data_IF_027892013904
#
_entry.id   IF_027892013904
#
_cell.length_a   1.000
_cell.length_b   1.000
_cell.length_c   1.000
_cell.angle_alpha   90.00
_cell.angle_beta   90.00
_cell.angle_gamma   90.00
#
_symmetry.space_group_name_H-M   'P 1'
#
loop_
_entity.id
_entity.type
_entity.pdbx_description
1 polymer ?
#
# COMPACT_ATOMS: atom_id res chain seq x y z
N UNK A 1 -20.42 -24.67 -1.38
CA UNK A 1 -19.81 -25.05 0.10
C UNK A 1 -18.70 -23.77 -0.14
N UNK A 2 -19.18 -22.67 1.16
CA UNK A 2 -18.40 -21.27 1.14
C UNK A 2 -16.77 -21.88 1.91
N UNK A 3 -15.98 -21.43 0.71
CA UNK A 3 -14.62 -21.45 0.93
C UNK A 3 -13.97 -20.12 1.70
N UNK A 4 -14.43 -20.70 3.04
CA UNK A 4 -13.91 -20.00 4.33
C UNK A 4 -12.92 -19.51 4.11
N UNK A 5 -12.30 -18.15 4.49
CA UNK A 5 -10.63 -18.24 4.56
C UNK A 5 -10.24 -18.37 6.23
N UNK A 6 -9.44 -19.14 6.09
CA UNK A 6 -8.48 -19.73 7.17
C UNK A 6 -7.84 -18.28 7.87
N UNK A 7 -8.59 -17.48 8.94
CA UNK A 7 -7.20 -16.40 9.02
C UNK A 7 -6.19 -16.54 10.36
N UNK A 8 -5.99 -17.95 10.48
CA UNK A 8 -4.82 -17.95 11.26
C UNK A 8 -3.71 -18.41 10.52
N UNK A 9 -4.22 -18.86 9.00
CA UNK A 9 -3.09 -18.80 8.23
C UNK A 9 -2.51 -17.90 7.91
N UNK A 10 -3.25 -16.87 7.35
CA UNK A 10 -3.36 -15.11 6.89
C UNK A 10 -1.99 -14.33 8.06
N UNK A 11 -2.57 -14.90 9.24
CA UNK A 11 -1.65 -14.03 10.26
C UNK A 11 -0.08 -14.01 10.22
N UNK A 12 0.17 -15.78 9.50
CA UNK A 12 1.84 -15.61 9.57
C UNK A 12 2.54 -14.64 8.48
N UNK A 13 2.14 -14.14 7.77
CA UNK A 13 3.23 -13.30 7.04
C UNK A 13 3.78 -13.84 5.72
N UNK A 14 3.90 -14.99 5.51
CA UNK A 14 4.40 -15.86 5.01
C UNK A 14 3.40 -16.07 3.33
N UNK A 15 1.78 -15.16 3.57
CA UNK A 15 1.00 -16.26 2.60
C UNK A 15 1.09 -14.48 1.50
N UNK A 16 1.33 -13.63 1.53
CA UNK A 16 1.83 -12.55 0.45
C UNK A 16 2.49 -12.71 -0.41
N UNK A 17 2.71 -13.28 -1.99
CA UNK A 17 3.48 -12.91 -2.98
C UNK A 17 4.11 -11.56 -3.32
N UNK A 18 5.37 -11.62 -3.50
CA UNK A 18 5.95 -10.63 -3.91
C UNK A 18 6.53 -10.51 -4.99
N UNK A 19 6.66 -9.49 -5.57
CA UNK A 19 6.61 -9.20 -7.25
C UNK A 19 8.07 -10.04 -7.43
N UNK A 20 8.34 -10.93 -9.14
CA UNK A 20 9.10 -11.60 -8.99
C UNK A 20 10.61 -11.31 -9.27
N UNK A 21 11.36 -9.70 -9.41
CA UNK A 21 12.54 -9.10 -9.89
C UNK A 21 12.65 -9.06 -8.19
N UNK A 22 12.25 -9.07 -7.16
CA UNK A 22 12.49 -8.60 -5.49
C UNK A 22 13.54 -9.51 -5.48
N UNK A 23 13.51 -10.91 -5.71
CA UNK A 23 14.56 -11.59 -5.44
C UNK A 23 16.09 -11.25 -5.94
N UNK A 24 16.49 -11.23 -7.22
CA UNK A 24 17.31 -11.02 -8.33
C UNK A 24 18.00 -9.73 -7.34
N UNK A 25 16.66 -8.27 -7.14
CA UNK A 25 17.67 -7.15 -6.40
C UNK A 25 17.56 -7.20 -5.48
N UNK A 26 17.18 -8.36 -4.62
CA UNK A 26 17.81 -8.37 -2.98
C UNK A 26 19.17 -8.91 -2.89
N UNK A 27 19.67 -10.05 -3.90
CA UNK A 27 20.57 -10.16 -4.21
C UNK A 27 21.75 -9.56 -4.46
N UNK A 28 21.39 -8.02 -5.55
CA UNK A 28 22.22 -7.50 -5.67
C UNK A 28 22.16 -6.12 -4.42
N UNK A 29 21.26 -6.11 -3.68
CA UNK A 29 21.68 -5.06 -2.40
C UNK A 29 22.41 -5.42 -1.44
N UNK A 30 22.56 -6.93 -1.29
CA UNK A 30 23.20 -7.51 -0.11
C UNK A 30 24.35 -7.29 -0.42
N UNK A 31 25.02 -7.38 -1.46
CA UNK A 31 26.31 -7.23 -2.46
C UNK A 31 27.02 -5.74 -2.01
N UNK A 32 26.13 -4.68 -2.16
CA UNK A 32 26.56 -3.53 -2.23
C UNK A 32 25.90 -2.81 -0.59
N UNK A 33 27.33 -2.71 0.09
CA UNK A 33 26.99 -1.82 1.23
C UNK A 33 25.85 -0.42 1.08
N UNK A 34 25.15 -0.62 1.27
CA UNK A 34 23.79 0.26 1.07
C UNK A 34 23.41 0.80 2.58
N UNK A 35 23.34 1.74 2.46
CA UNK A 35 22.92 2.45 3.54
C UNK A 35 21.06 1.93 4.28
N UNK A 36 20.98 2.46 5.45
CA UNK A 36 19.48 1.56 6.14
C UNK A 36 18.59 2.45 5.28
N UNK A 37 18.63 3.86 5.30
CA UNK A 37 17.61 4.29 4.51
C UNK A 37 17.04 3.92 3.37
N UNK A 38 18.32 3.90 2.07
CA UNK A 38 18.39 3.39 0.97
C UNK A 38 17.42 1.89 0.68
N UNK A 39 17.70 0.85 2.14
CA UNK A 39 17.62 -0.35 2.26
C UNK A 39 16.15 -0.81 2.73
N UNK A 40 15.56 0.74 3.87
CA UNK A 40 14.44 1.37 3.81
C UNK A 40 13.37 1.02 3.10
N UNK A 41 13.47 2.38 2.53
CA UNK A 41 12.96 2.93 1.33
C UNK A 41 12.51 1.89 -0.35
N UNK A 42 13.44 1.12 -0.30
CA UNK A 42 13.15 -0.27 -1.37
C UNK A 42 12.66 -1.72 -0.55
N UNK A 43 13.26 -1.98 0.46
CA UNK A 43 12.09 -2.79 1.03
C UNK A 43 10.82 -2.49 0.66
N UNK A 44 10.24 -1.39 1.43
CA UNK A 44 9.32 -0.58 1.58
C UNK A 44 7.94 -0.51 0.48
N UNK A 45 9.05 -0.89 -1.19
CA UNK A 45 7.98 -0.61 -2.32
C UNK A 45 7.28 -2.32 -2.42
N UNK A 46 7.92 -2.95 -1.63
CA UNK A 46 6.49 -4.48 -1.92
C UNK A 46 6.17 -4.78 -0.45
N UNK A 47 4.56 -4.99 -0.74
CA UNK A 47 3.33 -4.93 0.31
C UNK A 47 3.71 -5.66 1.11
N UNK A 48 3.68 -7.19 0.26
CA UNK A 48 4.01 -8.36 1.29
C UNK A 48 5.04 -8.07 2.24
N UNK A 49 6.60 -7.37 1.81
CA UNK A 49 7.50 -7.12 2.57
C UNK A 49 7.30 -6.17 3.74
N UNK A 50 6.63 -5.47 3.09
CA UNK A 50 6.21 -4.07 4.01
C UNK A 50 5.58 -4.80 5.58
N UNK A 51 4.76 -5.95 5.12
CA UNK A 51 3.89 -6.09 5.74
C UNK A 51 4.44 -7.42 6.96
N UNK A 52 5.57 -7.79 6.54
CA UNK A 52 6.03 -8.91 7.08
C UNK A 52 7.54 -7.87 8.17
N UNK A 53 8.12 -6.87 8.13
CA UNK A 53 8.60 -6.10 8.60
C UNK A 53 8.19 -5.76 9.64
N UNK A 54 7.08 -5.04 9.26
CA UNK A 54 6.21 -3.90 10.50
C UNK A 54 5.79 -5.48 11.12
N UNK A 55 5.39 -6.29 11.21
CA UNK A 55 5.04 -7.74 12.03
C UNK A 55 6.45 -8.07 12.96
N UNK A 56 7.34 -8.03 12.09
CA UNK A 56 8.53 -8.48 12.89
C UNK A 56 8.66 -7.40 13.99
N UNK A 57 9.11 -6.54 13.64
CA UNK A 57 9.60 -5.37 14.55
C UNK A 57 8.44 -4.77 15.66
N UNK A 58 7.25 -5.16 15.28
CA UNK A 58 6.13 -5.18 16.42
C UNK A 58 6.15 -6.22 17.58
N UNK A 59 6.70 -7.49 17.21
CA UNK A 59 6.21 -8.70 17.53
C UNK A 59 6.71 -8.46 19.16
N UNK A 60 8.27 -7.69 19.31
CA UNK A 60 8.60 -7.47 19.94
C UNK A 60 8.11 -6.31 20.80
N UNK A 61 7.23 -5.56 20.03
CA UNK A 61 6.72 -4.31 20.84
C UNK A 61 5.97 -4.94 22.32
N UNK A 62 6.50 -4.49 24.08
CA UNK A 62 5.56 -4.48 24.69
C UNK A 62 4.48 -4.20 24.68
N UNK A 63 3.31 -4.23 25.40
CA UNK A 63 1.94 -3.82 25.46
C UNK A 63 2.31 -2.28 26.51
N UNK A 64 1.01 -1.36 25.54
CA UNK A 64 1.43 0.16 25.24
C UNK A 64 2.74 0.35 25.02
N UNK A 65 3.63 -0.17 24.26
CA UNK A 65 4.59 0.09 23.85
C UNK A 65 4.15 1.25 22.00
N UNK A 66 5.12 1.88 21.89
CA UNK A 66 5.01 2.65 20.60
C UNK A 66 5.24 1.53 18.99
N UNK A 67 4.14 1.30 18.41
CA UNK A 67 4.57 0.50 17.78
C UNK A 67 5.01 1.14 16.19
N UNK A 68 5.57 0.53 15.29
CA UNK A 68 5.74 0.96 14.11
C UNK A 68 4.75 0.79 12.85
N UNK A 69 4.23 1.54 11.72
CA UNK A 69 3.46 1.86 11.40
C UNK A 69 4.41 2.17 10.07
N UNK A 70 5.52 2.09 9.48
CA UNK A 70 6.13 2.10 8.45
C UNK A 70 7.14 1.75 8.05
N UNK A 71 7.97 1.12 7.34
CA UNK A 71 9.59 0.23 7.02
C UNK A 71 10.33 1.94 7.10
N UNK A 72 11.50 1.90 8.09
CA UNK A 72 12.27 2.98 8.57
C UNK A 72 13.84 2.46 8.74
N UNK A 73 15.00 3.22 8.64
CA UNK A 73 16.28 3.04 9.03
C UNK A 73 16.33 2.64 10.75
N UNK A 74 15.26 3.41 11.32
CA UNK A 74 14.93 3.22 12.39
C UNK A 74 14.44 1.57 12.82
N UNK A 75 13.81 1.52 12.16
CA UNK A 75 12.63 0.33 12.45
C UNK A 75 13.84 -1.04 11.82
N UNK A 76 14.65 -0.82 11.12
CA UNK A 76 15.26 -1.66 10.45
C UNK A 76 16.83 -1.41 11.16
N UNK A 77 16.93 -0.93 11.63
CA UNK A 77 17.79 -0.92 12.79
C UNK A 77 17.85 -1.77 14.01
N UNK A 78 16.32 -1.45 14.26
CA UNK A 78 15.84 -2.08 15.68
C UNK A 78 15.06 -3.90 15.42
N UNK A 79 15.15 -3.99 14.29
CA UNK A 79 14.87 -5.38 13.91
C UNK A 79 16.67 -5.98 13.80
N UNK A 80 17.46 -5.13 13.47
CA UNK A 80 18.82 -5.77 13.37
C UNK A 80 19.22 -6.66 12.03
N UNK A 81 20.51 -6.61 11.35
CA UNK A 81 20.96 -7.08 10.48
C UNK A 81 20.78 -8.92 10.06
N UNK A 82 21.17 -9.22 11.14
CA UNK A 82 21.09 -11.46 11.08
C UNK A 82 19.00 -11.52 10.69
N UNK A 83 18.22 -10.51 11.07
CA UNK A 83 17.11 -11.13 11.27
C UNK A 83 16.41 -10.39 10.06
N UNK A 84 16.50 -9.49 9.65
CA UNK A 84 16.55 -8.95 8.30
C UNK A 84 17.09 -9.56 7.20
N UNK A 85 18.11 -9.96 7.62
CA UNK A 85 18.37 -10.91 6.25
C UNK A 85 18.01 -12.35 6.05
N UNK A 86 17.64 -12.74 7.11
CA UNK A 86 16.65 -14.01 7.41
C UNK A 86 14.99 -13.91 6.73
N UNK A 87 14.33 -12.94 7.28
CA UNK A 87 13.34 -11.98 6.64
C UNK A 87 13.67 -12.45 5.30
N UNK A 88 14.35 -11.47 4.93
CA UNK A 88 14.19 -11.44 3.00
C UNK A 88 14.98 -12.87 2.00
N UNK A 89 15.39 -13.55 2.96
CA UNK A 89 15.75 -14.88 2.26
C UNK A 89 14.76 -15.69 2.70
N UNK A 90 13.91 -15.66 3.30
CA UNK A 90 12.69 -16.04 3.12
C UNK A 90 11.72 -16.94 2.12
N UNK A 91 11.87 -18.30 1.93
CA UNK A 91 10.88 -18.49 0.37
C UNK A 91 9.55 -17.10 0.38
N UNK A 92 9.41 -17.26 -0.93
CA UNK A 92 8.41 -15.98 -1.47
C UNK A 92 7.20 -16.80 -2.43
N UNK A 93 6.19 -17.10 -2.00
CA UNK A 93 5.11 -18.05 -2.72
C UNK A 93 5.09 -17.05 -3.91
N UNK A 94 4.72 -18.11 -5.11
CA UNK A 94 4.54 -17.48 -6.29
C UNK A 94 3.55 -16.62 -6.80
N UNK A 95 3.88 -15.71 -7.74
CA UNK A 95 2.77 -14.77 -7.98
C UNK A 95 1.20 -15.76 -8.12
N UNK A 96 0.00 -14.94 -7.74
CA UNK A 96 -0.99 -15.91 -7.52
C UNK A 96 -1.40 -16.53 -9.28
N UNK A 97 -1.89 -17.14 -9.73
CA UNK A 97 -2.08 -17.99 -10.55
C UNK A 97 -4.03 -17.74 -11.04
N UNK A 98 -4.47 -16.56 -10.39
CA UNK A 98 -5.87 -16.58 -10.22
C UNK A 98 -6.42 -15.59 -11.40
N UNK A 99 -7.28 -16.32 -12.27
CA UNK A 99 -7.69 -15.41 -13.76
C UNK A 99 -8.79 -14.67 -13.30
N UNK A 100 -8.24 -13.23 -14.05
CA UNK A 100 -8.64 -12.11 -14.17
C UNK A 100 -7.82 -11.13 -13.18
N UNK A 101 -7.00 -11.52 -12.22
CA UNK A 101 -6.05 -10.63 -11.40
C UNK A 101 -4.61 -10.86 -12.00
N UNK A 102 -4.47 -9.19 -12.43
CA UNK A 102 -3.08 -9.22 -12.81
C UNK A 102 -2.34 -8.62 -11.72
N UNK A 103 -1.31 -9.42 -11.23
CA UNK A 103 -0.52 -9.31 -10.48
C UNK A 103 0.41 -8.05 -10.53
N UNK A 104 0.94 -7.59 -11.80
CA UNK A 104 1.73 -6.66 -11.74
C UNK A 104 0.86 -4.92 -11.66
N UNK A 105 -0.25 -5.24 -12.36
CA UNK A 105 -1.26 -3.89 -12.06
C UNK A 105 -1.50 -3.92 -10.68
N UNK A 106 -1.77 -4.94 -9.82
CA UNK A 106 -1.92 -4.54 -8.65
C UNK A 106 -0.65 -3.99 -7.93
N UNK A 107 0.72 -4.52 -8.26
CA UNK A 107 1.75 -3.90 -7.65
C UNK A 107 1.93 -2.93 -8.10
N UNK A 108 1.76 -2.18 -8.88
CA UNK A 108 1.72 -0.82 -9.83
C UNK A 108 0.89 0.39 -8.96
N UNK A 109 -0.55 -0.30 -8.81
CA UNK A 109 -1.58 0.32 -8.09
C UNK A 109 -1.35 0.70 -6.88
N UNK A 110 -0.55 -0.55 -5.71
CA UNK A 110 -0.37 -0.20 -4.53
C UNK A 110 0.83 0.78 -4.29
N UNK A 111 1.67 0.83 -5.51
CA UNK A 111 2.95 1.48 -5.14
C UNK A 111 2.56 3.16 -5.71
N UNK A 112 1.62 3.03 -6.35
CA UNK A 112 0.90 4.66 -6.85
C UNK A 112 0.35 5.37 -5.78
N UNK A 113 -0.89 4.29 -5.18
CA UNK A 113 -1.88 4.47 -4.32
C UNK A 113 -0.97 4.93 -2.84
N UNK A 114 0.58 4.29 -2.90
CA UNK A 114 1.83 4.78 -1.53
C UNK A 114 1.95 6.03 -1.73
N UNK A 115 2.23 6.42 -2.64
CA UNK A 115 2.94 7.77 -3.18
C UNK A 115 2.14 8.49 -2.99
N UNK A 116 0.74 8.51 -3.45
CA UNK A 116 -0.42 9.24 -3.77
C UNK A 116 -0.93 10.17 -2.03
N UNK A 117 -1.18 8.65 -1.01
CA UNK A 117 -1.40 8.87 0.10
C UNK A 117 -0.24 9.55 1.00
N UNK A 118 0.86 9.72 0.57
CA UNK A 118 2.15 9.96 1.15
C UNK A 118 2.16 11.34 0.84
N UNK A 119 1.92 11.99 -0.23
CA UNK A 119 1.87 13.77 -1.05
C UNK A 119 0.45 13.80 -0.46
N UNK A 120 -0.20 13.51 -0.68
CA UNK A 120 -1.49 14.30 -0.16
C UNK A 120 -1.98 14.18 1.41
N UNK A 121 -1.30 13.14 2.15
CA UNK A 121 -1.39 13.32 3.66
C UNK A 121 -0.41 13.78 4.28
N UNK A 122 1.19 14.33 3.66
CA UNK A 122 1.43 15.39 3.90
C UNK A 122 1.34 17.04 3.70
N UNK A 123 0.63 17.05 2.89
CA UNK A 123 0.09 18.20 2.64
C UNK A 123 -0.65 18.81 3.64
N UNK A 124 -1.92 17.98 3.34
CA UNK A 124 -3.09 17.89 4.53
C UNK A 124 -2.59 17.63 6.08
N UNK A 125 -1.02 17.32 6.54
CA UNK A 125 -0.81 17.08 8.08
C UNK A 125 -1.49 16.06 8.47
N UNK A 126 -2.05 15.05 8.10
CA UNK A 126 -3.27 14.54 8.54
C UNK A 126 -2.71 13.29 9.66
N UNK A 127 -1.34 12.21 9.05
CA UNK A 127 -0.44 11.74 10.00
C UNK A 127 1.12 11.65 9.05
N UNK A 128 1.80 10.82 9.77
CA UNK A 128 3.42 11.07 9.27
C UNK A 128 3.45 10.59 8.08
N UNK A 129 3.99 11.10 6.73
CA UNK A 129 4.05 10.42 5.57
C UNK A 129 4.34 9.05 5.25
N UNK A 130 5.43 8.89 5.50
CA UNK A 130 6.01 7.39 5.77
C UNK A 130 4.72 6.58 6.06
N UNK A 131 3.98 6.71 7.29
CA UNK A 131 3.14 6.12 7.76
C UNK A 131 1.87 5.94 6.63
N UNK A 132 1.65 7.28 6.29
CA UNK A 132 1.00 6.99 5.11
C UNK A 132 1.16 6.44 4.30
N UNK A 133 2.00 6.43 3.65
CA UNK A 133 2.69 5.41 2.39
C UNK A 133 2.51 4.04 2.32
N UNK A 134 3.01 3.64 3.86
CA UNK A 134 2.96 2.09 4.69
C UNK A 134 1.81 1.80 4.11
N UNK A 135 0.62 2.82 4.43
CA UNK A 135 -0.82 2.57 4.90
C UNK A 135 -1.99 2.28 3.35
N UNK A 136 -1.31 3.24 2.34
CA UNK A 136 -1.85 3.45 1.26
C UNK A 136 -1.01 2.08 0.08
N UNK A 137 0.31 1.82 0.57
CA UNK A 137 0.51 0.49 -0.24
C UNK A 137 0.48 -1.07 0.18
N UNK A 138 -0.53 -1.40 1.62
CA UNK A 138 -0.86 -2.25 2.05
C UNK A 138 -2.51 -2.27 2.17
N UNK A 139 -3.05 -1.17 1.53
CA UNK A 139 -4.89 -1.03 1.56
C UNK A 139 -5.21 -1.99 0.92
N UNK A 140 -4.78 -2.57 -0.06
CA UNK A 140 -5.37 -3.64 -1.13
C UNK A 140 -4.74 -5.06 -0.30
N UNK A 141 -3.88 -5.04 0.35
CA UNK A 141 -3.50 -6.62 0.67
C UNK A 141 -4.22 -7.67 0.80
N UNK A 142 -5.60 -7.47 1.07
CA UNK A 142 -6.65 -8.43 1.15
C UNK A 142 -7.03 -8.54 -0.25
N UNK A 143 -6.84 -8.60 -1.45
CA UNK A 143 -7.29 -8.48 -2.78
C UNK A 143 -5.93 -9.63 -3.11
N UNK A 144 -4.64 -9.22 -2.66
CA UNK A 144 -3.53 -10.28 -3.28
C UNK A 144 -4.05 -11.44 -2.28
N UNK A 145 -4.23 -11.53 -0.95
CA UNK A 145 -4.85 -12.51 -0.17
C UNK A 145 -5.86 -13.26 -0.88
N UNK A 146 -6.38 -13.04 -1.15
CA UNK A 146 -8.00 -13.28 -1.80
C UNK A 146 -7.32 -14.29 -2.98
N UNK A 147 -6.88 -13.39 -3.63
CA UNK A 147 -6.13 -14.47 -5.25
C UNK A 147 -4.97 -15.45 -5.08
N UNK A 148 -4.06 -15.39 -4.08
CA UNK A 148 -3.31 -16.40 -3.51
C UNK A 148 -4.10 -17.62 -2.73
N UNK A 149 -5.14 -17.30 -2.16
CA UNK A 149 -5.25 -18.18 -1.00
C UNK A 149 -6.79 -19.07 -1.87
N UNK A 150 -7.34 -18.11 -2.87
CA UNK A 150 -8.63 -18.79 -3.55
C UNK A 150 -8.54 -18.66 -4.77
N UNK A 151 -7.57 -18.99 -5.88
CA UNK A 151 -7.29 -18.60 -7.16
C UNK A 151 -8.46 -18.91 -8.21
N UNK A 152 -8.95 -20.13 -7.85
CA UNK A 152 -10.46 -19.93 -9.01
C UNK A 152 -11.52 -19.36 -8.25
N UNK A 153 -11.67 -19.70 -7.51
CA UNK A 153 -13.31 -19.43 -6.80
C UNK A 153 -13.15 -17.88 -6.97
N UNK A 154 -11.88 -16.75 -6.97
CA UNK A 154 -11.80 -15.64 -6.80
C UNK A 154 -11.47 -14.98 -8.39
N UNK A 155 -10.97 -15.70 -8.97
CA UNK A 155 -10.97 -15.57 -10.48
C UNK A 155 -12.21 -15.76 -10.89
N UNK A 156 -13.19 -16.27 -10.70
CA UNK A 156 -14.67 -16.41 -11.33
C UNK A 156 -15.51 -14.83 -10.72
N UNK A 157 -15.22 -14.33 -9.70
CA UNK A 157 -15.99 -12.97 -9.30
C UNK A 157 -15.36 -11.85 -9.69
N UNK A 158 -13.96 -12.01 -10.45
CA UNK A 158 -12.99 -10.88 -11.04
C UNK A 158 -13.98 -10.84 -12.09
N UNK A 159 -13.88 -11.47 -12.83
CA UNK A 159 -14.52 -12.01 -14.04
C UNK A 159 -15.94 -11.26 -14.44
N UNK A 160 -16.51 -11.85 -13.02
CA UNK A 160 -18.16 -11.02 -13.20
C UNK A 160 -18.40 -9.89 -12.77
N UNK A 161 -17.13 -9.18 -11.75
CA UNK A 161 -17.70 -7.64 -11.36
C UNK A 161 -15.98 -7.12 -11.41
N UNK A 162 -15.20 -7.40 -12.15
CA UNK A 162 -14.33 -6.74 -12.34
C UNK A 162 -12.97 -6.66 -11.26
N UNK A 163 -12.64 -6.04 -11.12
CA UNK A 163 -11.17 -5.73 -9.66
C UNK A 163 -11.07 -4.35 -9.31
N UNK A 164 -12.41 -4.11 -9.48
CA UNK A 164 -12.58 -2.75 -8.26
C UNK A 164 -13.33 -2.83 -6.82
N UNK A 165 -12.54 -2.18 -5.91
CA UNK A 165 -13.58 -2.47 -4.31
C UNK A 165 -15.19 -1.51 -4.43
N UNK A 166 -15.62 -2.43 -5.88
CA UNK A 166 -17.23 -1.73 -5.78
C UNK A 166 -18.05 -2.39 -4.81
N UNK A 167 -19.21 -1.63 -4.23
CA UNK A 167 -19.95 -2.66 -2.93
C UNK A 167 -20.45 -3.47 -3.84
N UNK A 168 -20.51 -4.18 -4.58
CA UNK A 168 -21.17 -5.32 -5.63
C UNK A 168 -20.38 -6.79 -4.95
N UNK A 169 -18.93 -6.62 -5.70
CA UNK A 169 -17.56 -6.88 -5.34
C UNK A 169 -17.76 -7.49 -3.80
N UNK A 170 -17.54 -6.38 -3.22
CA UNK A 170 -17.22 -6.62 -1.69
C UNK A 170 -18.40 -7.18 -1.15
N UNK A 171 -19.64 -7.33 -1.44
CA UNK A 171 -20.74 -8.16 -1.02
C UNK A 171 -20.46 -9.05 -1.59
N UNK A 172 -20.00 -9.58 -2.75
CA UNK A 172 -20.01 -10.84 -3.15
C UNK A 172 -18.62 -12.04 -2.40
N UNK A 173 -17.90 -11.39 -2.44
CA UNK A 173 -16.26 -11.72 -1.45
C UNK A 173 -16.85 -11.85 -0.07
N UNK A 174 -17.53 -11.15 0.44
CA UNK A 174 -18.31 -11.04 1.83
C UNK A 174 -19.17 -12.27 1.87
N UNK A 175 -20.22 -13.12 1.11
CA UNK A 175 -20.85 -13.92 1.10
C UNK A 175 -19.94 -15.36 0.83
N UNK A 176 -19.02 -15.22 0.06
CA UNK A 176 -18.26 -16.76 -0.57
C UNK A 176 -16.78 -16.92 0.84
N UNK A 177 -16.45 -15.78 0.56
CA UNK A 177 -15.15 -15.94 1.89
C UNK A 177 -15.34 -15.34 2.95
N UNK A 178 -16.53 -14.91 3.68
CA UNK A 178 -16.72 -14.38 5.24
C UNK A 178 -16.23 -12.99 5.18
N UNK A 179 -15.33 -12.61 4.35
CA UNK A 179 -14.54 -11.15 4.36
C UNK A 179 -14.70 -11.00 2.94
N UNK A 180 -14.67 -10.20 2.92
CA UNK A 180 -14.24 -8.92 1.43
C UNK A 180 -12.58 -8.13 1.72
N UNK A 181 -12.25 -8.32 0.45
CA UNK A 181 -11.23 -7.89 0.43
C UNK A 181 -10.66 -6.44 1.29
N UNK A 182 -10.98 -5.63 1.59
CA UNK A 182 -10.40 -4.27 2.47
C UNK A 182 -11.00 -4.99 4.14
N UNK A 183 -11.72 -5.66 4.48
CA UNK A 183 -11.11 -6.67 5.50
C UNK A 183 -10.86 -6.86 5.75
N UNK A 184 -10.39 -8.08 4.85
CA UNK A 184 -8.90 -8.84 4.98
C UNK A 184 -7.73 -8.10 5.15
N UNK A 185 -7.59 -6.97 4.23
CA UNK A 185 -6.33 -5.59 4.44
C UNK A 185 -6.47 -5.49 5.87
N UNK A 186 -7.43 -4.86 6.40
CA UNK A 186 -7.32 -4.51 7.51
C UNK A 186 -7.11 -5.84 8.48
N UNK A 187 -7.66 -6.94 8.62
CA UNK A 187 -7.16 -7.82 9.36
C UNK A 187 -5.52 -8.24 9.65
N UNK A 188 -4.80 -8.22 8.39
CA UNK A 188 -3.98 -8.15 7.90
C UNK A 188 -2.31 -7.40 8.92
N UNK A 189 -3.22 -5.95 8.49
CA UNK A 189 -2.45 -4.98 9.14
C UNK A 189 -2.76 -4.88 10.58
N UNK A 190 -3.90 -5.35 11.39
CA UNK A 190 -3.80 -5.42 12.52
C UNK A 190 -3.24 -6.96 13.21
N UNK A 191 -3.15 -7.70 12.53
CA UNK A 191 -2.07 -8.74 12.44
C UNK A 191 -0.42 -8.45 12.26
N UNK A 192 -0.15 -7.84 11.65
CA UNK A 192 1.12 -6.93 11.72
C UNK A 192 1.84 -5.90 12.98
N UNK A 193 0.23 -5.41 13.75
CA UNK A 193 0.40 -4.40 15.06
C UNK A 193 0.44 -3.13 14.68
N UNK A 194 0.14 -2.37 12.97
CA UNK A 194 -0.12 -1.72 12.95
C UNK A 194 -1.31 -0.77 13.57
N UNK A 195 -1.71 0.55 13.50
CA UNK A 195 -2.17 1.34 14.72
C UNK A 195 -3.82 0.89 14.10
N UNK A 196 -4.86 0.70 15.19
CA UNK A 196 -6.35 0.76 14.73
C UNK A 196 -6.58 1.75 13.78
N UNK A 197 -6.57 2.89 14.24
CA UNK A 197 -6.77 4.18 13.39
C UNK A 197 -6.49 3.98 11.63
N UNK A 198 -5.48 3.00 11.46
CA UNK A 198 -5.33 3.28 10.07
C UNK A 198 -5.35 1.59 9.37
N UNK A 199 -6.10 1.10 9.87
CA UNK A 199 -6.44 -0.39 9.51
C UNK A 199 -8.09 -0.29 9.48
N UNK A 200 -9.04 1.16 10.40
CA UNK A 200 -10.13 1.08 10.54
C UNK A 200 -10.50 1.71 9.08
N UNK A 201 -9.64 2.99 8.87
CA UNK A 201 -9.36 4.07 7.49
C UNK A 201 -9.39 3.08 6.08
N UNK A 202 -8.44 2.09 6.86
CA UNK A 202 -8.47 0.87 5.25
C UNK A 202 -9.55 0.28 4.99
N UNK A 203 -10.53 -0.23 6.10
CA UNK A 203 -11.91 -0.99 6.21
C UNK A 203 -12.52 -0.19 5.27
N UNK A 204 -12.67 1.12 5.23
CA UNK A 204 -13.88 1.77 4.94
C UNK A 204 -13.40 2.94 3.87
N UNK A 205 -12.37 3.14 3.56
CA UNK A 205 -11.87 3.73 2.47
C UNK A 205 -12.76 3.73 0.91
N UNK A 206 -13.25 2.08 0.67
CA UNK A 206 -13.99 2.68 -0.58
C UNK A 206 -15.69 3.28 -0.77
N UNK A 207 -15.95 3.27 0.76
CA UNK A 207 -16.90 3.76 0.61
C UNK A 207 -16.96 4.83 2.52
N UNK A 208 -16.00 5.80 3.01
CA UNK A 208 -16.09 6.32 3.92
C UNK A 208 -17.12 7.06 4.12
N UNK A 209 -17.16 7.02 5.77
CA UNK A 209 -18.58 7.77 6.05
C UNK A 209 -18.67 8.93 5.95
N UNK A 210 -20.22 9.30 5.78
CA UNK A 210 -20.85 10.35 4.89
C UNK A 210 -20.36 11.54 5.80
N UNK A 211 -20.46 13.03 5.35
CA UNK A 211 -20.37 14.26 6.04
C UNK A 211 -20.71 14.37 7.17
N UNK A 212 -20.48 14.97 8.58
CA UNK A 212 -20.86 14.52 9.74
C UNK A 212 -20.29 13.74 10.70
N UNK A 213 -19.89 13.06 10.26
CA UNK A 213 -18.84 12.04 11.04
C UNK A 213 -17.64 12.49 11.11
N UNK A 214 -17.42 13.86 11.91
CA UNK A 214 -15.72 14.46 11.69
C UNK A 214 -14.95 13.58 12.29
N UNK A 215 -13.73 13.02 12.18
CA UNK A 215 -12.64 12.64 13.39
C UNK A 215 -11.39 11.96 12.20
N UNK A 216 -10.52 12.19 12.55
CA UNK A 216 -9.40 11.92 12.52
C UNK A 216 -9.34 10.54 10.94
N UNK A 217 -10.27 9.37 11.46
CA UNK A 217 -10.47 8.04 11.34
C UNK A 217 -11.05 8.47 9.47
N UNK A 218 -12.45 9.41 9.72
CA UNK A 218 -12.82 9.57 8.73
C UNK A 218 -12.28 10.13 7.12
N UNK A 219 -11.32 11.19 7.85
CA UNK A 219 -10.26 12.27 6.88
C UNK A 219 -9.02 11.33 6.54
N UNK A 220 -8.88 9.90 7.03
CA UNK A 220 -7.56 9.32 6.63
C UNK A 220 -8.65 8.20 5.76
N UNK A 221 -9.49 7.79 6.01
CA UNK A 221 -10.47 7.51 4.84
C UNK A 221 -10.52 7.95 3.58
N UNK A 222 -11.22 9.29 3.54
CA UNK A 222 -11.16 9.91 2.33
C UNK A 222 -10.05 10.28 1.58
N UNK A 223 -9.08 10.65 2.53
CA UNK A 223 -7.21 10.26 2.00
C UNK A 223 -7.13 8.85 1.09
N UNK A 224 -7.30 8.06 1.87
CA UNK A 224 -7.30 7.08 1.18
C UNK A 224 -8.05 6.62 -0.19
N UNK A 225 -9.36 7.18 0.08
CA UNK A 225 -10.08 7.05 -1.56
C UNK A 225 -9.50 8.28 -2.69
N UNK A 226 -9.00 9.49 -2.17
CA UNK A 226 -8.36 10.34 -2.96
C UNK A 226 -7.02 9.53 -3.23
N UNK A 227 -6.34 8.89 -2.58
CA UNK A 227 -5.37 8.26 -3.29
C UNK A 227 -5.49 7.14 -3.75
N UNK A 228 -6.38 6.57 -3.89
CA UNK A 228 -6.82 5.14 -4.99
C UNK A 228 -7.00 5.40 -6.08
N UNK A 229 -7.80 7.04 -6.53
CA UNK A 229 -8.50 7.31 -7.31
C UNK A 229 -6.72 8.39 -8.09
N UNK A 230 -6.26 8.51 -7.60
CA UNK A 230 -4.57 9.12 -7.96
C UNK A 230 -4.15 8.02 -8.43
N UNK A 231 -4.22 6.44 -8.05
CA UNK A 231 -3.63 5.34 -8.62
C UNK A 231 -4.25 5.28 -9.95
N UNK A 232 -5.72 5.24 -9.75
CA UNK A 232 -6.18 4.67 -11.76
C UNK A 232 -5.66 5.71 -12.52
N UNK A 233 -5.92 7.15 -11.72
CA UNK A 233 -5.44 8.43 -12.90
C UNK A 233 -4.05 8.12 -13.23
N UNK A 234 -3.10 7.98 -12.49
CA UNK A 234 -1.75 7.70 -12.84
C UNK A 234 -1.35 6.18 -13.51
N UNK A 235 -2.07 5.31 -13.46
CA UNK A 235 -1.48 4.16 -14.34
C UNK A 235 -2.35 3.99 -15.73
N UNK A 236 -3.19 5.24 -15.68
CA UNK A 236 -4.06 5.18 -17.01
C UNK A 236 -3.82 6.25 -17.55
N UNK A 237 -2.61 6.94 -17.47
CA UNK A 237 -2.05 8.28 -17.80
C UNK A 237 -2.84 9.79 -18.02
N UNK A 238 -3.76 9.52 -16.85
CA UNK A 238 -5.00 10.93 -16.77
C UNK A 238 -6.32 10.29 -17.64
N UNK A 239 -6.62 9.87 -17.88
CA UNK A 239 -7.73 9.10 -19.21
C UNK A 239 -8.79 8.13 -18.14
N UNK A 240 -8.73 8.01 -16.70
CA UNK A 240 -9.50 7.69 -15.65
C UNK A 240 -10.34 8.61 -15.25
N UNK A 241 -11.66 7.84 -14.53
CA UNK A 241 -12.68 8.69 -14.36
C UNK A 241 -12.53 9.55 -12.90
N UNK A 242 -12.54 10.90 -13.24
CA UNK A 242 -11.50 11.98 -12.31
C UNK A 242 -12.48 12.05 -10.98
N UNK A 243 -14.21 11.77 -11.30
CA UNK A 243 -14.95 12.21 -10.40
C UNK A 243 -14.92 11.54 -8.88
N UNK A 244 -14.63 10.22 -8.88
CA UNK A 244 -14.21 10.01 -7.37
C UNK A 244 -12.95 10.23 -6.88
N UNK A 245 -12.15 10.66 -7.49
CA UNK A 245 -11.00 11.59 -6.70
C UNK A 245 -11.38 12.93 -6.53
N UNK A 246 -12.10 13.92 -7.11
CA UNK A 246 -12.81 15.21 -6.90
C UNK A 246 -13.56 15.06 -5.71
N UNK A 247 -14.74 13.95 -5.96
CA UNK A 247 -15.26 13.57 -4.71
C UNK A 247 -14.73 13.92 -3.36
N UNK A 248 -13.67 12.74 -3.42
CA UNK A 248 -12.83 12.50 -2.02
C UNK A 248 -12.06 14.36 -1.37
N UNK A 249 -11.81 14.46 -2.97
CA UNK A 249 -10.53 16.50 -2.38
C UNK A 249 -11.56 17.10 -1.75
N UNK A 250 -13.13 17.69 -2.35
CA UNK A 250 -14.09 18.37 -2.04
C UNK A 250 -13.88 17.74 -0.62
N UNK A 251 -13.97 16.72 -0.20
CA UNK A 251 -14.75 16.27 1.23
C UNK A 251 -13.24 16.91 2.33
N UNK A 252 -12.25 16.47 1.67
CA UNK A 252 -10.76 16.86 2.33
C UNK A 252 -10.62 18.41 2.23
N UNK A 253 -11.36 19.57 1.42
CA UNK A 253 -11.44 20.61 1.63
C UNK A 253 -10.43 21.31 0.73
N UNK A 254 -9.93 20.36 -0.18
CA UNK A 254 -9.24 20.66 -1.82
C UNK A 254 -9.87 21.27 -3.06
N UNK A 255 -9.64 22.35 -3.39
CA UNK A 255 -9.95 22.78 -4.88
C UNK A 255 -9.75 22.11 -5.91
N UNK A 256 -9.57 22.16 -7.40
CA UNK A 256 -9.53 21.32 -8.38
C UNK A 256 -8.32 21.78 -8.64
N UNK A 257 -7.44 23.10 -8.32
CA UNK A 257 -6.34 23.37 -8.26
C UNK A 257 -4.87 22.62 -7.39
N UNK A 258 -5.93 22.61 -6.30
CA UNK A 258 -4.76 21.53 -5.28
C UNK A 258 -4.49 20.10 -5.34
N UNK A 259 -5.92 19.64 -5.97
CA UNK A 259 -5.92 18.29 -6.46
C UNK A 259 -4.78 18.24 -7.72
N UNK A 260 -4.99 18.78 -8.59
CA UNK A 260 -4.24 18.51 -9.54
C UNK A 260 -2.78 18.64 -9.11
N UNK A 261 -2.07 19.34 -8.56
CA UNK A 261 -1.34 19.62 -8.24
C UNK A 261 -0.14 18.66 -7.44
N UNK A 262 -1.15 18.02 -6.57
CA UNK A 262 -1.24 16.98 -5.77
C UNK A 262 -1.25 15.70 -6.27
N UNK A 263 -1.62 15.01 -7.42
CA UNK A 263 -1.89 14.33 -8.79
C UNK A 263 -0.52 14.59 -9.52
N UNK A 264 -0.57 15.62 -9.92
CA UNK A 264 1.60 16.05 -10.09
C UNK A 264 2.92 15.29 -9.69
N UNK A 265 2.04 15.91 -8.59
CA UNK A 265 3.05 15.48 -7.27
C UNK A 265 3.59 13.70 -7.28
N UNK A 266 2.49 13.24 -6.84
CA UNK A 266 2.63 11.75 -6.95
C UNK A 266 2.66 11.25 -7.68
N UNK A 267 2.43 11.50 -9.17
CA UNK A 267 2.65 10.74 -10.25
C UNK A 267 4.01 11.06 -10.37
N UNK A 268 4.84 12.18 -9.93
CA UNK A 268 6.25 12.25 -9.84
C UNK A 268 7.25 11.54 -9.36
N UNK A 269 6.52 11.02 -8.08
CA UNK A 269 6.83 10.57 -7.17
C UNK A 269 7.09 9.10 -7.71
N UNK A 270 5.99 8.82 -7.88
CA UNK A 270 5.15 7.23 -8.79
C UNK A 270 6.57 7.01 -10.03
N UNK A 271 6.95 8.07 -10.64
CA UNK A 271 7.79 7.64 -12.02
C UNK A 271 9.13 7.07 -11.61
N UNK A 272 9.44 7.53 -9.98
CA UNK A 272 10.77 6.94 -9.83
C UNK A 272 10.99 5.55 -9.42
N UNK A 273 9.97 4.92 -9.21
CA UNK A 273 10.17 3.46 -8.79
C UNK A 273 9.19 2.95 -10.18
N UNK A 274 8.38 2.97 -11.46
CA UNK A 274 7.93 2.29 -12.41
C UNK A 274 9.12 1.85 -12.91
N UNK A 275 10.52 2.13 -13.18
CA UNK A 275 11.64 1.79 -13.92
C UNK A 275 11.71 0.30 -13.08
N UNK A 276 11.58 0.23 -11.96
CA UNK A 276 12.16 -1.20 -10.95
C UNK A 276 11.19 -2.04 -11.47
N UNK A 277 10.04 -1.33 -11.10
CA UNK A 277 8.51 -2.56 -11.36
C UNK A 277 8.47 -2.93 -13.23
N UNK A 278 8.69 -2.31 -13.86
CA UNK A 278 8.98 -2.57 -15.29
C UNK A 278 9.92 -4.31 -15.78
N UNK A 279 9.67 -5.35 -16.11
CA UNK A 279 10.25 -6.60 -16.28
C UNK A 279 11.77 -6.61 -17.23
N UNK A 280 11.62 -5.39 -17.97
CA UNK A 280 13.12 -5.18 -18.74
C UNK A 280 14.28 -4.39 -18.12
N UNK A 281 13.67 -3.58 -16.56
CA UNK A 281 14.92 -3.01 -16.25
C UNK A 281 16.00 -3.98 -15.34
N UNK A 282 16.37 -4.85 -15.88
CA UNK A 282 17.32 -6.07 -15.72
C UNK A 282 18.93 -5.53 -15.38
N UNK A 283 19.04 -4.24 -15.57
CA UNK A 283 20.18 -3.29 -15.67
C UNK A 283 20.40 -2.32 -15.01
N UNK A 284 19.21 -1.42 -14.11
CA UNK A 284 19.22 -0.11 -13.93
C UNK A 284 20.08 -0.16 -12.88
N UNK A 285 21.27 0.56 -12.13
CA UNK A 285 22.44 0.84 -11.42
C UNK A 285 21.16 1.31 -10.59
N UNK A 286 21.35 0.40 -8.98
CA UNK A 286 20.75 1.36 -7.63
C UNK A 286 20.86 2.86 -8.14
N UNK A 287 20.22 3.66 -8.55
CA UNK A 287 20.47 4.96 -8.49
C UNK A 287 20.57 5.18 -6.91
N UNK A 288 21.24 5.58 -6.08
CA UNK A 288 21.16 6.53 -5.10
C UNK A 288 20.51 7.71 -5.24
N UNK A 289 19.21 7.78 -4.40
CA UNK A 289 18.37 8.99 -4.58
C UNK A 289 18.95 10.01 -4.08
N UNK A 290 19.32 11.08 -4.83
CA UNK A 290 19.59 12.35 -3.66
C UNK A 290 17.89 12.96 -3.61
N UNK A 291 17.51 12.74 -1.90
CA UNK A 291 16.60 13.70 -2.06
C UNK A 291 16.26 14.95 -2.03
N UNK A 292 16.06 15.42 -3.03
CA UNK A 292 15.38 16.41 -2.85
C UNK A 292 14.20 16.34 -2.27
N UNK A 293 14.04 16.42 -1.10
CA UNK A 293 12.70 16.74 -0.49
C UNK A 293 12.05 18.19 -1.00
N UNK A 294 11.29 18.05 -1.75
CA UNK A 294 10.34 19.74 -1.95
C UNK A 294 10.10 19.72 -0.67
N UNK A 295 10.65 21.26 -0.25
CA UNK A 295 10.09 21.16 1.19
C UNK A 295 8.96 21.49 0.81
N UNK A 296 7.99 20.69 1.64
CA UNK A 296 6.39 20.81 1.73
C UNK A 296 6.12 22.36 1.94
N UNK A 297 6.72 23.20 2.79
CA UNK A 297 6.47 24.24 3.30
C UNK A 297 6.19 25.49 2.12
N UNK A 298 7.21 25.42 1.24
CA UNK A 298 7.11 25.90 0.07
C UNK A 298 5.80 26.15 -1.01
N UNK A 299 5.12 25.15 -1.00
CA UNK A 299 3.80 25.16 -1.43
C UNK A 299 2.87 26.03 -1.18
N UNK A 300 3.05 26.37 0.12
CA UNK A 300 1.54 27.30 1.01
C UNK A 300 2.17 28.55 1.78
N UNK A 301 3.33 28.37 1.40
CA UNK A 301 3.64 30.48 1.47
C UNK A 301 3.35 31.04 0.31
N UNK A 302 2.91 30.80 -0.64
CA UNK A 302 2.70 31.35 -2.09
C UNK A 302 1.05 31.72 -2.20
N UNK A 303 0.59 30.66 -1.41
CA UNK A 303 -1.35 31.17 -1.59
C UNK A 303 -1.30 31.79 -0.14
N UNK A 304 -0.83 32.49 1.08
CA UNK A 304 -1.49 33.60 2.18
C UNK A 304 -1.39 34.52 1.97
#
# INVERSE_FOLDING_TARGET
MSARIDLARLSGGAILPSPAWRRHWLATLWQQQVALDELAEQLGCDPAMTGKLIGLANAGVPPGGRRHAAVSAAMLAAIGLPALRQACAAPVPPAPTCAHFDAQRYWSHSLAMACAARVAGDALQLAPADELYSCGLLANCGQLALASVHPQEYGELLGQYGNGATARLLGEESQRFGHHQLALSAILMRGWGMPDILCDAVLCHAAPPGFGRAGRMTDLAWLLKLASGFADLILRNGAGPREPALAAARVLGLDAGHMETLLRHSNAEWSEWRDILEPHSHLAPCRTRTRVRPAARQVFSEFI
#
